data_IF_734667139347
#
_entry.id   IF_734667139347
#
_cell.length_a   1.000
_cell.length_b   1.000
_cell.length_c   1.000
_cell.angle_alpha   90.00
_cell.angle_beta   90.00
_cell.angle_gamma   90.00
#
_symmetry.space_group_name_H-M   'P 1'
#
loop_
_entity.id
_entity.type
_entity.pdbx_description
1 polymer ?
#
# COMPACT_ATOMS: atom_id res chain seq x y z
N UNK A 1 -18.11 -1.47 15.53
CA UNK A 1 -16.93 -1.69 16.20
C UNK A 1 -15.20 -1.02 15.18
N UNK A 2 -14.87 -0.16 16.31
CA UNK A 2 -13.52 0.97 16.32
C UNK A 2 -12.73 0.27 15.77
N UNK A 3 -12.01 1.11 14.95
CA UNK A 3 -10.65 0.43 14.46
C UNK A 3 -9.60 0.08 15.64
N UNK A 4 -9.67 1.10 16.33
CA UNK A 4 -9.23 1.74 17.25
C UNK A 4 -8.75 -0.01 18.63
N UNK A 5 -9.99 -0.82 18.60
CA UNK A 5 -10.32 -1.45 19.56
C UNK A 5 -9.82 -2.88 18.52
N UNK A 6 -9.15 -2.81 17.32
CA UNK A 6 -8.65 -4.10 16.75
C UNK A 6 -7.02 -4.36 16.97
N UNK A 7 -6.36 -2.91 16.78
CA UNK A 7 -4.91 -2.61 16.95
C UNK A 7 -4.39 -3.01 18.61
N UNK A 8 -3.77 -3.64 19.55
CA UNK A 8 -3.29 -3.21 20.37
C UNK A 8 -2.33 -1.92 20.64
N UNK A 9 -3.24 -1.43 22.01
CA UNK A 9 -2.89 -0.08 22.68
C UNK A 9 -0.93 -0.24 22.59
N UNK A 10 0.14 -1.14 22.40
CA UNK A 10 1.09 -0.84 22.50
C UNK A 10 1.27 -1.40 21.17
N UNK A 11 0.80 -1.30 19.91
CA UNK A 11 1.49 -1.79 18.86
C UNK A 11 1.71 -0.75 18.42
N UNK A 12 3.04 -0.38 17.15
CA UNK A 12 3.41 0.55 16.29
C UNK A 12 1.54 0.67 15.20
N UNK A 13 1.58 2.26 14.75
CA UNK A 13 0.78 1.97 14.27
C UNK A 13 0.94 2.89 12.71
N UNK A 14 0.24 2.55 11.30
CA UNK A 14 0.87 3.03 10.55
C UNK A 14 -0.77 3.32 9.54
N UNK A 15 -0.57 3.82 8.46
CA UNK A 15 -1.77 3.98 7.55
C UNK A 15 -1.12 3.67 6.44
N UNK A 16 -2.01 3.54 5.15
CA UNK A 16 -1.45 2.86 3.90
C UNK A 16 -2.85 3.62 2.93
N UNK A 17 -2.61 4.17 1.75
CA UNK A 17 -3.64 4.41 0.57
C UNK A 17 -3.86 3.39 -0.40
N UNK A 18 -4.95 2.96 -0.53
CA UNK A 18 -5.26 2.43 -2.08
C UNK A 18 -5.87 2.86 -2.73
N UNK A 19 -5.30 3.35 -3.92
CA UNK A 19 -5.60 5.18 -4.98
C UNK A 19 -5.38 4.21 -5.99
N UNK A 20 -6.91 4.10 -6.99
CA UNK A 20 -6.69 3.76 -8.53
C UNK A 20 -6.66 5.12 -8.93
N UNK A 21 -5.68 5.13 -10.35
CA UNK A 21 -5.70 6.24 -11.13
C UNK A 21 -5.55 5.44 -12.75
N UNK A 22 -7.24 5.74 -13.11
CA UNK A 22 -7.49 5.36 -14.29
C UNK A 22 -7.60 3.91 -14.66
N UNK A 23 -8.06 3.24 -13.40
CA UNK A 23 -8.47 2.06 -12.96
C UNK A 23 -7.43 1.04 -12.62
N UNK A 24 -6.44 1.75 -12.55
CA UNK A 24 -5.08 1.21 -11.84
C UNK A 24 -4.52 1.31 -10.94
N UNK A 25 -3.87 0.41 -10.21
CA UNK A 25 -3.68 0.60 -8.83
C UNK A 25 -2.20 1.60 -8.48
N UNK A 26 -2.52 2.75 -8.06
CA UNK A 26 -1.68 3.52 -7.80
C UNK A 26 -0.51 3.52 -6.45
N UNK A 27 1.09 3.38 -6.52
CA UNK A 27 1.70 3.18 -5.52
C UNK A 27 2.55 4.25 -6.05
N UNK A 28 3.34 4.44 -4.86
CA UNK A 28 4.70 5.21 -3.96
C UNK A 28 5.89 4.60 -4.54
N UNK A 29 6.97 4.90 -5.59
CA UNK A 29 8.41 3.97 -4.85
C UNK A 29 9.06 5.04 -4.30
N UNK A 30 10.10 4.24 -3.51
CA UNK A 30 10.91 4.34 -2.79
C UNK A 30 11.88 5.67 -3.06
N UNK A 31 12.40 6.30 -2.22
CA UNK A 31 13.21 8.20 -3.16
C UNK A 31 14.33 7.58 -2.59
N UNK A 32 15.41 8.55 -2.53
CA UNK A 32 16.45 8.04 -2.06
C UNK A 32 17.56 7.92 -0.82
N UNK A 33 16.47 8.19 -0.29
CA UNK A 33 16.54 7.84 1.50
C UNK A 33 16.31 6.66 1.82
N UNK A 34 15.85 5.46 0.60
CA UNK A 34 15.30 4.07 1.01
C UNK A 34 15.97 3.31 -0.33
N UNK A 35 17.29 3.78 -0.68
CA UNK A 35 18.15 2.56 -1.29
C UNK A 35 18.31 1.98 -1.47
N UNK A 36 18.28 0.82 -1.77
CA UNK A 36 18.98 -0.71 -1.19
C UNK A 36 20.22 -0.90 -2.40
N UNK A 37 21.20 -1.66 -2.20
CA UNK A 37 22.49 -1.68 -3.15
C UNK A 37 21.72 -2.42 -4.52
N UNK A 38 22.26 -2.11 -5.60
CA UNK A 38 22.11 -3.02 -6.74
C UNK A 38 20.84 -2.38 -7.69
N UNK A 39 20.02 -1.41 -6.93
CA UNK A 39 19.07 -0.29 -8.44
C UNK A 39 17.89 -0.79 -8.09
N UNK A 40 17.62 -1.77 -6.71
CA UNK A 40 16.37 -2.18 -6.49
C UNK A 40 15.73 -0.92 -5.68
N UNK A 41 14.33 -0.79 -5.67
CA UNK A 41 13.59 -0.13 -4.94
C UNK A 41 12.04 -1.01 -4.85
N UNK A 42 11.55 -0.52 -3.35
CA UNK A 42 10.18 -1.27 -3.24
C UNK A 42 9.03 0.47 -3.52
N UNK A 43 8.20 -0.31 -3.81
CA UNK A 43 6.78 0.47 -4.03
C UNK A 43 5.76 -0.24 -2.98
N UNK A 44 5.51 0.85 -2.85
CA UNK A 44 4.08 0.61 -1.63
C UNK A 44 2.97 1.39 -1.80
N UNK A 45 1.98 1.44 -1.07
CA UNK A 45 0.66 2.92 -0.66
C UNK A 45 1.43 3.88 -0.36
N UNK A 46 0.81 4.71 -0.84
CA UNK A 46 0.90 6.23 -0.08
C UNK A 46 0.72 6.09 1.92
N UNK A 47 1.67 6.61 2.23
CA UNK A 47 1.48 6.91 3.96
C UNK A 47 2.81 5.90 4.74
N UNK A 48 2.45 6.18 5.74
CA UNK A 48 3.31 6.05 6.59
C UNK A 48 3.18 5.87 8.13
N UNK A 49 4.06 6.02 9.27
CA UNK A 49 3.45 5.82 11.07
C UNK A 49 2.50 6.84 11.17
N UNK A 50 1.63 6.43 12.03
CA UNK A 50 0.61 7.18 12.83
C UNK A 50 1.75 7.96 14.14
N UNK A 51 1.54 8.89 14.26
CA UNK A 51 2.35 10.02 14.99
C UNK A 51 1.96 10.02 16.48
N UNK A 52 2.42 10.38 17.56
CA UNK A 52 1.69 10.29 18.69
C UNK A 52 0.49 11.23 19.03
N UNK A 53 -0.47 10.35 19.45
CA UNK A 53 -1.80 10.64 19.74
C UNK A 53 -2.67 10.63 18.00
N UNK A 54 -1.98 10.64 16.92
CA UNK A 54 -2.94 10.77 16.06
C UNK A 54 -3.61 9.62 15.48
N UNK A 55 -4.92 9.92 14.70
CA UNK A 55 -5.43 8.89 13.97
C UNK A 55 -5.48 8.35 12.96
N UNK A 56 -5.68 6.94 12.55
CA UNK A 56 -5.18 6.50 11.18
C UNK A 56 -5.38 7.22 10.02
N UNK A 57 -6.92 7.90 10.10
CA UNK A 57 -7.28 9.08 8.86
C UNK A 57 -6.67 9.77 8.94
N UNK A 58 -6.09 10.58 10.06
CA UNK A 58 -5.20 11.35 10.10
C UNK A 58 -3.77 11.50 9.02
N UNK A 59 -3.38 10.55 10.10
CA UNK A 59 -1.73 9.97 9.13
C UNK A 59 -2.23 10.10 7.70
N UNK A 60 -3.28 9.06 7.31
CA UNK A 60 -3.41 9.17 5.97
C UNK A 60 -3.41 10.38 5.15
N UNK A 61 -4.16 11.11 5.73
CA UNK A 61 -4.61 12.32 5.13
C UNK A 61 -2.92 13.56 5.01
N UNK A 62 -2.50 13.24 6.06
CA UNK A 62 -0.91 13.79 6.23
C UNK A 62 -0.08 12.76 5.36
N UNK A 63 0.06 12.18 5.55
CA UNK A 63 1.16 11.95 4.51
C UNK A 63 1.01 11.66 2.84
N UNK A 64 -0.57 11.44 2.51
CA UNK A 64 -0.87 11.89 1.14
C UNK A 64 -0.10 13.26 1.06
N UNK A 65 -0.11 14.01 1.73
CA UNK A 65 0.09 15.53 1.04
C UNK A 65 1.73 15.62 1.51
N UNK A 66 2.10 15.13 2.15
CA UNK A 66 3.28 14.66 2.24
C UNK A 66 4.45 14.22 1.33
N UNK A 67 3.82 13.51 0.77
CA UNK A 67 4.68 11.82 -0.10
C UNK A 67 4.31 12.85 -1.96
N UNK A 68 2.99 13.21 -1.41
CA UNK A 68 2.43 13.93 -2.91
C UNK A 68 2.13 15.25 -3.52
N UNK A 69 1.78 15.85 -2.51
CA UNK A 69 1.24 17.27 -2.58
C UNK A 69 0.52 17.29 -2.57
N UNK A 70 -0.56 16.45 -2.37
CA UNK A 70 -2.02 16.27 -2.66
C UNK A 70 -3.48 15.81 -1.38
N UNK A 71 -4.07 16.28 -1.32
CA UNK A 71 -5.42 15.97 -0.32
C UNK A 71 -5.85 14.80 -0.78
N UNK A 72 -6.14 14.01 0.19
CA UNK A 72 -7.06 12.92 -0.05
C UNK A 72 -8.29 12.53 0.28
N UNK A 73 -9.54 12.42 -0.03
CA UNK A 73 -10.73 11.54 0.46
C UNK A 73 -10.62 10.41 0.82
N UNK A 74 -11.14 9.71 1.59
CA UNK A 74 -10.99 8.61 2.16
C UNK A 74 -12.79 7.45 2.36
N UNK A 75 -12.61 6.79 1.67
CA UNK A 75 -13.69 5.86 0.95
C UNK A 75 -13.71 5.14 2.21
N UNK A 76 -15.42 4.93 2.54
CA UNK A 76 -15.72 3.83 3.86
C UNK A 76 -15.83 2.33 2.96
N UNK A 77 -15.16 1.42 3.15
CA UNK A 77 -15.11 -0.02 3.06
C UNK A 77 -16.53 -0.73 3.83
N UNK A 78 -17.00 -1.39 2.54
CA UNK A 78 -17.92 -1.54 3.49
C UNK A 78 -17.78 -3.13 4.16
N UNK A 79 -16.62 -3.59 4.31
CA UNK A 79 -15.78 -4.60 5.24
C UNK A 79 -14.72 -4.14 4.98
N UNK A 80 -13.74 -4.95 6.36
CA UNK A 80 -12.28 -4.71 6.36
C UNK A 80 -12.23 -6.48 6.71
N UNK A 81 -10.64 -6.18 6.15
CA UNK A 81 -10.42 -8.04 6.12
C UNK A 81 -8.93 -7.68 7.15
N UNK A 82 -8.92 -8.75 7.83
CA UNK A 82 -7.83 -8.75 9.03
C UNK A 82 -6.62 -9.76 8.58
N UNK A 83 -5.68 -9.12 8.09
CA UNK A 83 -4.60 -9.37 7.04
C UNK A 83 -3.41 -10.47 7.48
N UNK A 84 -2.90 -11.17 7.60
CA UNK A 84 -1.71 -11.98 8.21
C UNK A 84 -0.22 -11.73 7.49
N UNK A 85 1.28 -11.48 8.19
CA UNK A 85 2.29 -11.30 7.21
C UNK A 85 1.96 -11.93 6.17
N UNK A 86 1.59 -12.94 5.76
CA UNK A 86 1.52 -14.16 4.83
C UNK A 86 0.74 -13.76 3.87
N UNK A 87 -0.48 -12.99 4.00
CA UNK A 87 -1.03 -12.55 3.40
C UNK A 87 -2.28 -13.33 3.24
N UNK A 88 -2.36 -14.24 4.49
CA UNK A 88 -3.70 -14.92 4.73
C UNK A 88 -4.78 -13.86 5.37
N UNK A 89 -6.02 -13.91 4.70
CA UNK A 89 -7.13 -13.26 5.80
C UNK A 89 -7.93 -14.43 6.96
N UNK A 90 -7.77 -13.49 8.05
CA UNK A 90 -8.12 -14.66 8.93
C UNK A 90 -9.30 -14.25 9.55
N UNK A 91 -9.98 -13.27 9.45
CA UNK A 91 -11.39 -12.19 9.79
C UNK A 91 -11.54 -11.35 8.70
N UNK A 92 -12.68 -11.46 8.27
CA UNK A 92 -13.71 -10.48 7.96
C UNK A 92 -14.75 -9.50 8.72
N UNK A 93 -14.69 -8.17 8.62
CA UNK A 93 -15.20 -7.35 9.61
C UNK A 93 -16.15 -6.44 9.34
N UNK A 94 -17.29 -5.71 9.96
CA UNK A 94 -17.37 -4.49 9.72
C UNK A 94 -17.69 -3.63 10.77
N UNK A 95 -16.93 -2.69 10.49
CA UNK A 95 -16.65 -1.33 11.43
C UNK A 95 -17.42 -0.08 10.62
N UNK A 96 -17.42 1.19 12.07
CA UNK A 96 -17.57 2.07 11.39
C UNK A 96 -17.03 3.03 10.52
N UNK A 97 -17.91 3.43 9.91
CA UNK A 97 -17.10 4.77 8.98
C UNK A 97 -16.35 5.44 9.49
N UNK A 98 -15.42 6.37 8.85
CA UNK A 98 -14.93 5.36 7.53
C UNK A 98 -14.22 4.23 8.37
N UNK A 99 -14.56 3.36 7.39
CA UNK A 99 -13.39 1.75 7.51
C UNK A 99 -12.47 1.81 6.43
N UNK A 100 -11.50 1.33 6.87
CA UNK A 100 -10.47 0.52 6.12
C UNK A 100 -10.89 -0.64 5.00
N UNK A 101 -10.18 -0.57 4.05
CA UNK A 101 -10.28 -2.05 3.12
C UNK A 101 -9.61 -3.35 3.94
N UNK A 102 -8.95 -2.75 4.11
CA UNK A 102 -7.72 -4.09 5.37
C UNK A 102 -6.95 -3.18 6.41
N UNK A 103 -7.08 -4.17 7.52
CA UNK A 103 -5.98 -4.08 8.41
C UNK A 103 -4.90 -5.10 8.14
N UNK A 104 -3.45 -5.09 8.39
CA UNK A 104 -2.39 -5.80 7.84
C UNK A 104 -1.63 -5.74 9.09
N UNK A 105 -0.73 -6.53 9.50
CA UNK A 105 0.40 -6.95 10.29
C UNK A 105 1.39 -6.77 9.49
N UNK A 106 2.02 -5.89 9.82
CA UNK A 106 3.79 -6.03 9.02
C UNK A 106 4.38 -6.72 10.17
N UNK A 107 5.22 -7.44 9.29
CA UNK A 107 6.46 -8.39 10.09
C UNK A 107 7.28 -6.98 10.04
N UNK A 108 7.78 -6.62 10.95
CA UNK A 108 9.23 -5.36 10.58
C UNK A 108 10.37 -6.73 10.48
N UNK A 109 10.91 -6.11 9.63
CA UNK A 109 12.35 -6.99 9.22
C UNK A 109 13.48 -6.60 9.31
N UNK A 110 13.68 -5.32 10.18
CA UNK A 110 14.43 -4.93 10.97
C UNK A 110 15.59 -5.45 12.02
N UNK A 111 16.18 -6.24 11.71
CA UNK A 111 17.22 -7.34 12.12
C UNK A 111 17.26 -7.13 13.46
N UNK A 112 18.09 -5.68 14.31
CA UNK A 112 18.96 -5.11 15.02
C UNK A 112 18.00 -4.93 16.17
N UNK A 113 16.46 -4.93 16.16
CA UNK A 113 15.58 -5.12 17.69
C UNK A 113 15.36 -5.52 18.10
N UNK A 114 15.76 -5.66 19.33
CA UNK A 114 14.90 -7.11 20.40
C UNK A 114 13.29 -7.14 20.47
N UNK A 115 12.79 -8.36 20.74
CA UNK A 115 11.43 -8.23 20.86
C UNK A 115 10.40 -7.08 20.61
N UNK A 116 9.82 -7.32 19.33
CA UNK A 116 9.45 -6.47 17.98
C UNK A 116 8.11 -6.09 18.67
N UNK A 117 7.78 -5.13 19.06
CA UNK A 117 5.81 -4.79 19.03
C UNK A 117 5.43 -4.84 17.62
N UNK A 118 4.17 -5.73 17.54
CA UNK A 118 3.75 -5.94 16.33
C UNK A 118 3.31 -4.59 15.72
N UNK A 119 3.61 -4.07 14.31
CA UNK A 119 3.10 -2.93 13.30
C UNK A 119 2.06 -3.16 12.41
N UNK A 120 1.22 -2.58 12.76
CA UNK A 120 -0.25 -2.88 12.16
C UNK A 120 -0.56 -1.51 11.10
N UNK A 121 -0.86 -1.44 9.74
CA UNK A 121 -1.25 -0.34 8.76
C UNK A 121 -2.69 -0.77 8.65
N UNK A 122 -3.25 0.26 8.75
CA UNK A 122 -4.58 0.23 8.37
C UNK A 122 -4.83 0.93 6.81
N UNK A 123 -5.26 -0.02 5.60
CA UNK A 123 -5.15 0.59 4.48
C UNK A 123 -6.19 0.98 4.25
N UNK A 124 -6.76 1.71 3.60
CA UNK A 124 -7.89 2.73 3.17
C UNK A 124 -8.17 2.91 1.56
N UNK A 125 -9.27 2.52 1.04
CA UNK A 125 -9.82 2.74 -0.44
C UNK A 125 -9.34 4.86 -0.20
N UNK A 126 -9.12 5.64 -0.91
CA UNK A 126 -9.09 6.68 -1.51
C UNK A 126 -8.88 7.22 -2.49
N UNK A 127 -9.19 8.20 -2.98
CA UNK A 127 -8.99 9.18 -4.54
C UNK A 127 -8.72 10.76 -3.90
N UNK A 128 -7.72 11.11 -4.99
CA UNK A 128 -7.41 12.59 -4.73
C UNK A 128 -8.48 13.44 -4.67
N UNK A 129 -8.51 15.07 -3.99
CA UNK A 129 -9.38 15.41 -4.14
C UNK A 129 -9.41 16.61 -4.88
N UNK A 130 -8.41 16.55 -5.77
CA UNK A 130 -8.19 17.61 -6.89
C UNK A 130 -7.59 16.90 -8.46
N UNK A 131 -7.21 17.37 -9.08
CA UNK A 131 -6.41 17.45 -10.21
C UNK A 131 -5.11 18.26 -10.28
N UNK A 132 -4.91 18.85 -9.39
CA UNK A 132 -3.47 19.20 -9.69
C UNK A 132 -2.43 18.44 -9.89
N UNK A 133 -1.55 19.29 -10.09
CA UNK A 133 -0.18 18.40 -10.38
C UNK A 133 0.74 17.44 -9.10
N UNK A 134 1.08 16.81 -9.38
CA UNK A 134 2.00 15.67 -8.00
C UNK A 134 3.07 16.71 -7.55
N UNK A 135 3.43 17.00 -6.39
CA UNK A 135 4.45 17.82 -5.58
C UNK A 135 5.16 16.49 -4.91
N UNK A 136 6.40 15.74 -5.12
CA UNK A 136 6.98 14.76 -4.96
C UNK A 136 7.73 15.38 -4.05
N UNK A 137 8.37 14.90 -2.91
CA UNK A 137 9.68 15.16 -2.08
C UNK A 137 10.65 13.54 -2.79
N UNK A 138 11.70 14.20 -3.49
CA UNK A 138 12.55 12.56 -4.14
C UNK A 138 13.55 11.72 -3.39
N UNK A 139 13.48 12.76 -1.98
CA UNK A 139 13.99 11.59 -0.87
C UNK A 139 13.31 10.55 -0.50
N UNK A 140 11.46 10.85 -0.63
CA UNK A 140 10.72 9.97 0.18
C UNK A 140 10.42 8.94 -0.92
N UNK A 141 9.94 10.09 -1.77
CA UNK A 141 9.23 9.21 -3.05
C UNK A 141 9.88 10.01 -4.58
N UNK A 142 10.58 8.11 -5.29
CA UNK A 142 10.95 8.96 -6.64
C UNK A 142 10.10 9.21 -7.47
N UNK A 143 8.91 8.11 -7.78
CA UNK A 143 7.98 8.17 -8.65
C UNK A 143 6.36 7.45 -8.44
N UNK A 144 5.64 7.69 -8.97
CA UNK A 144 4.10 7.38 -8.86
C UNK A 144 4.10 6.35 -9.66
N UNK A 145 3.78 5.02 -9.49
CA UNK A 145 3.39 4.27 -10.77
C UNK A 145 2.24 3.47 -10.53
N UNK A 146 1.32 3.76 -11.83
CA UNK A 146 0.03 3.41 -11.72
C UNK A 146 0.00 1.71 -12.60
N UNK A 147 -0.29 0.59 -11.89
CA UNK A 147 0.24 -0.79 -12.67
C UNK A 147 -1.50 -1.95 -12.61
N UNK A 148 -1.50 -2.50 -13.41
CA UNK A 148 -2.37 -3.22 -13.51
C UNK A 148 -2.33 -4.41 -12.44
N UNK A 149 -3.95 -4.95 -12.01
CA UNK A 149 -4.02 -6.16 -10.81
C UNK A 149 -3.06 -7.26 -11.22
N UNK A 150 -3.15 -7.41 -12.27
CA UNK A 150 -1.84 -8.44 -13.24
C UNK A 150 -0.78 -8.32 -12.91
N UNK A 151 -0.48 -7.43 -12.95
CA UNK A 151 1.10 -7.09 -12.78
C UNK A 151 1.58 -7.18 -11.23
N UNK A 152 0.69 -6.39 -10.18
CA UNK A 152 0.73 -6.97 -9.01
C UNK A 152 0.65 -7.81 -8.16
N UNK A 153 0.28 -8.80 -8.65
CA UNK A 153 -0.34 -10.28 -8.42
C UNK A 153 1.37 -10.49 -8.36
N UNK A 154 1.32 -10.41 -10.30
CA UNK A 154 3.32 -11.43 -10.44
C UNK A 154 3.89 -10.16 -9.66
N UNK A 155 4.04 -9.38 -9.03
CA UNK A 155 5.30 -8.85 -8.63
C UNK A 155 5.57 -9.55 -6.95
N UNK A 156 4.40 -10.44 -6.52
CA UNK A 156 4.97 -10.90 -5.36
C UNK A 156 5.88 -12.48 -5.56
N UNK A 157 6.06 -12.53 -6.79
CA UNK A 157 6.67 -13.54 -7.48
C UNK A 157 7.97 -13.49 -7.98
N UNK A 158 8.54 -12.80 -8.41
CA UNK A 158 9.24 -11.83 -9.23
C UNK A 158 9.17 -10.49 -8.86
N UNK A 159 10.61 -9.65 -9.10
CA UNK A 159 10.47 -8.34 -8.99
C UNK A 159 10.16 -8.04 -10.76
N UNK A 160 9.85 -6.46 -10.25
CA UNK A 160 9.17 -6.10 -11.93
C UNK A 160 10.21 -5.07 -12.22
N UNK A 161 10.27 -4.67 -13.76
CA UNK A 161 11.23 -3.52 -14.22
C UNK A 161 10.16 -2.43 -14.59
N UNK A 162 10.70 -1.43 -15.08
CA UNK A 162 9.83 -0.19 -15.56
C UNK A 162 9.18 -1.00 -17.13
N UNK A 163 9.68 -1.52 -17.83
CA UNK A 163 9.69 -2.36 -18.94
C UNK A 163 8.38 -3.17 -19.03
N UNK A 164 8.18 -3.84 -17.58
CA UNK A 164 7.31 -4.56 -17.23
C UNK A 164 6.18 -4.05 -16.99
N UNK A 165 6.28 -2.49 -16.66
CA UNK A 165 4.78 -1.76 -16.29
C UNK A 165 4.22 -1.20 -17.55
N UNK A 166 5.50 -0.78 -18.45
CA UNK A 166 4.45 0.28 -19.71
C UNK A 166 4.44 -1.19 -20.28
N UNK A 167 4.59 -2.25 -20.66
CA UNK A 167 4.23 -3.92 -21.70
C UNK A 167 2.70 -3.95 -21.31
N UNK A 168 2.67 -4.11 -19.75
CA UNK A 168 1.14 -4.09 -19.67
C UNK A 168 0.59 -3.10 -19.28
N UNK A 169 0.50 -1.70 -19.69
CA UNK A 169 -0.77 -1.14 -19.86
C UNK A 169 -0.35 -0.32 -18.60
N UNK A 170 0.79 0.07 -17.68
CA UNK A 170 0.98 0.91 -16.83
C UNK A 170 1.58 1.89 -17.00
N UNK A 171 2.01 3.39 -16.78
CA UNK A 171 2.54 3.85 -16.12
C UNK A 171 3.40 4.45 -14.87
N UNK A 172 4.02 5.52 -15.77
CA UNK A 172 4.82 6.44 -14.55
C UNK A 172 3.90 7.74 -14.19
N UNK A 173 2.98 7.97 -13.66
CA UNK A 173 2.10 9.13 -13.14
C UNK A 173 2.68 10.42 -12.51
N UNK A 174 3.26 9.94 -12.19
CA UNK A 174 4.85 11.15 -11.81
C UNK A 174 6.12 10.98 -11.07
N UNK A 175 7.19 11.96 -11.19
CA UNK A 175 8.79 11.58 -10.83
C UNK A 175 9.08 10.97 -12.32
N UNK A 176 10.22 10.16 -11.89
CA UNK A 176 11.05 9.12 -12.83
C UNK A 176 11.49 7.97 -12.04
N UNK A 177 11.88 7.18 -12.95
CA UNK A 177 12.36 5.62 -12.83
C UNK A 177 13.70 5.58 -13.84
N UNK A 178 14.78 5.03 -13.21
CA UNK A 178 15.75 4.81 -14.13
C UNK A 178 15.52 3.65 -14.90
N UNK A 179 16.36 3.53 -16.23
CA UNK A 179 16.23 2.45 -16.70
C UNK A 179 16.69 1.14 -16.12
N UNK A 180 16.17 -0.04 -16.16
CA UNK A 180 17.10 -1.01 -15.07
C UNK A 180 16.38 -0.87 -13.93
N UNK A 181 15.77 -0.18 -13.32
CA UNK A 181 15.34 -0.66 -11.42
C UNK A 181 13.92 -1.27 -11.27
N UNK A 182 14.63 -1.89 -10.91
CA UNK A 182 13.97 -3.32 -9.89
C UNK A 182 12.81 -3.33 -9.18
N UNK A 183 11.76 -3.42 -9.09
CA UNK A 183 10.76 -3.00 -8.10
C UNK A 183 10.26 -4.00 -7.33
N UNK A 184 10.06 -4.05 -6.35
CA UNK A 184 8.85 -5.05 -5.27
C UNK A 184 8.17 -4.79 -4.93
N UNK A 185 6.89 -5.36 -4.04
CA UNK A 185 6.26 -4.42 -3.46
C UNK A 185 6.30 -4.79 -1.75
N UNK A 186 5.84 -3.78 -0.99
CA UNK A 186 6.06 -3.83 0.51
C UNK A 186 5.04 -3.03 0.92
N UNK A 187 4.60 -4.15 2.16
CA UNK A 187 3.80 -3.36 2.98
C UNK A 187 2.38 -3.24 2.59
N UNK A 188 1.43 -1.73 1.93
CA UNK A 188 -0.03 -1.97 1.48
C UNK A 188 -0.18 -2.56 0.06
N UNK A 189 1.33 -2.34 -0.91
CA UNK A 189 1.28 -2.94 -2.07
C UNK A 189 1.15 -4.23 -2.09
N UNK A 190 1.84 -5.05 -1.38
CA UNK A 190 2.36 -6.48 -0.59
C UNK A 190 0.91 -7.61 -0.36
N UNK A 191 0.26 -6.29 0.83
CA UNK A 191 -0.96 -6.69 1.54
C UNK A 191 -1.96 -6.67 0.28
N UNK A 192 -2.05 -5.45 -0.08
CA UNK A 192 -3.34 -5.69 -1.50
C UNK A 192 -3.18 -7.04 -2.58
N UNK A 193 -1.79 -6.93 -3.21
CA UNK A 193 -1.71 -8.00 -3.86
C UNK A 193 -1.62 -9.35 -3.58
N UNK A 194 -1.64 -9.70 -2.58
CA UNK A 194 -2.19 -11.00 -1.63
C UNK A 194 -3.58 -11.07 -1.59
N UNK A 195 -4.34 -9.86 -1.15
CA UNK A 195 -5.74 -10.09 -1.42
C UNK A 195 -6.35 -10.39 -2.75
N UNK A 196 -6.17 -9.97 -3.61
CA UNK A 196 -6.05 -9.64 -5.03
C UNK A 196 -6.13 -11.35 -5.46
N UNK A 197 -4.88 -11.49 -5.33
CA UNK A 197 -4.39 -12.97 -5.84
C UNK A 197 -5.51 -14.38 -4.94
N UNK A 198 -5.71 -14.14 -3.91
CA UNK A 198 -6.70 -14.80 -3.15
C UNK A 198 -8.02 -14.63 -3.69
N UNK A 199 -8.44 -13.21 -4.10
CA UNK A 199 -9.94 -13.30 -4.62
C UNK A 199 -9.81 -14.31 -6.42
N UNK A 200 -9.10 -13.87 -6.80
CA UNK A 200 -8.96 -14.56 -7.87
C UNK A 200 -8.86 -16.12 -8.07
N UNK A 201 -8.20 -17.12 -6.93
CA UNK A 201 -8.35 -17.98 -6.33
C UNK A 201 -9.28 -18.89 -6.16
N UNK A 202 -10.43 -17.84 -5.60
CA UNK A 202 -11.71 -18.43 -4.97
C UNK A 202 -12.85 -18.13 -5.99
N UNK A 203 -12.56 -17.29 -6.92
CA UNK A 203 -13.40 -16.88 -8.14
C UNK A 203 -13.48 -18.26 -9.09
N UNK A 204 -12.07 -18.74 -9.51
CA UNK A 204 -11.69 -20.07 -10.44
C UNK A 204 -12.15 -20.81 -9.60
N UNK A 205 -12.57 -21.17 -8.69
CA UNK A 205 -13.02 -22.73 -7.71
C UNK A 205 -14.59 -22.65 -8.12
N UNK A 206 -15.08 -21.78 -7.79
CA UNK A 206 -16.67 -21.63 -8.06
C UNK A 206 -16.95 -21.78 -9.66
N UNK A 207 -16.51 -21.41 -10.65
CA UNK A 207 -16.63 -21.70 -11.92
C UNK A 207 -16.47 -22.77 -12.45
N UNK A 208 -15.48 -24.10 -11.42
CA UNK A 208 -15.43 -25.19 -12.07
C UNK A 208 -17.13 -26.23 -11.55
N UNK A 209 -17.29 -25.63 -10.63
CA UNK A 209 -18.97 -26.65 -10.45
C UNK A 209 -20.01 -26.34 -11.09
#
# INVERSE_FOLDING_TARGET
MNINSLVPDNSEKGTGLIIKHRGLYLFQVSGRKHRTEFGERFFAGIGGHCEEGEGFIQAAKREAVEETGKAVEIIHSARTDIVQPDGSVVDTIELTSPAPRMIYEMLDRRKDLPEKEPYFIACFNAHFADDTPFELDPEEVSALIAIPEELLCESLERKIALEDIISSGGEVVAGSLETGTFLFPLGTAAALAHLLKRAKELSDVDDDV
#
